data_IF_980797233230
#
_entry.id   IF_980797233230
#
_cell.length_a   1.000
_cell.length_b   1.000
_cell.length_c   1.000
_cell.angle_alpha   90.00
_cell.angle_beta   90.00
_cell.angle_gamma   90.00
#
_symmetry.space_group_name_H-M   'P 1'
#
loop_
_entity.id
_entity.type
_entity.pdbx_description
1 polymer ?
2 non-polymer ?
3 non-polymer ?
4 non-polymer ?
5 water ?
#
# COMPACT_ATOMS: atom_id res chain seq x y z
N UNK A 39 -15.19 -5.36 -20.44
CA UNK A 39 -14.97 -4.20 -19.51
C UNK A 39 -15.26 -4.46 -18.03
N UNK A 40 -15.13 -5.71 -17.60
CA UNK A 40 -15.26 -6.07 -16.18
C UNK A 40 -14.05 -6.84 -15.64
N UNK A 41 -13.10 -7.19 -16.49
CA UNK A 41 -11.99 -8.05 -16.08
C UNK A 41 -11.02 -7.29 -15.16
N UNK A 42 -10.36 -8.06 -14.31
CA UNK A 42 -9.32 -7.53 -13.46
C UNK A 42 -8.14 -6.96 -14.26
N UNK A 43 -7.56 -5.89 -13.75
CA UNK A 43 -6.35 -5.34 -14.34
C UNK A 43 -5.13 -5.68 -13.49
N UNK A 44 -4.17 -6.35 -14.11
CA UNK A 44 -2.98 -6.82 -13.40
C UNK A 44 -1.79 -5.86 -13.45
N UNK A 45 -2.06 -4.62 -13.89
CA UNK A 45 -1.11 -3.49 -13.79
C UNK A 45 -1.63 -2.43 -12.81
N UNK A 46 -2.60 -2.84 -11.98
CA UNK A 46 -3.21 -2.01 -10.95
C UNK A 46 -3.00 -2.65 -9.59
N UNK A 47 -2.27 -1.94 -8.72
CA UNK A 47 -1.79 -2.44 -7.43
C UNK A 47 -2.45 -1.66 -6.29
N UNK A 48 -3.16 -2.35 -5.41
CA UNK A 48 -3.88 -1.66 -4.35
C UNK A 48 -3.24 -2.00 -3.02
N UNK A 49 -2.77 -0.97 -2.29
CA UNK A 49 -2.06 -1.21 -1.03
C UNK A 49 -3.00 -1.67 0.08
N UNK A 50 -2.68 -2.83 0.65
CA UNK A 50 -3.54 -3.58 1.57
C UNK A 50 -2.83 -3.78 2.90
N UNK A 51 -3.58 -3.59 3.97
CA UNK A 51 -3.07 -3.69 5.35
C UNK A 51 -3.77 -4.85 6.06
N UNK A 52 -2.98 -5.74 6.66
CA UNK A 52 -3.45 -6.99 7.28
C UNK A 52 -3.29 -6.99 8.82
N UNK A 53 -3.31 -5.80 9.42
CA UNK A 53 -2.96 -5.63 10.82
C UNK A 53 -4.16 -5.43 11.76
N UNK A 54 -5.37 -5.62 11.23
CA UNK A 54 -6.59 -5.46 12.01
C UNK A 54 -6.94 -6.74 12.73
N UNK A 55 -7.48 -6.63 13.95
CA UNK A 55 -7.99 -7.80 14.64
C UNK A 55 -9.42 -7.65 15.08
N UNK A 56 -10.03 -8.78 15.41
CA UNK A 56 -11.34 -8.75 16.05
C UNK A 56 -11.36 -9.70 17.24
N UNK A 57 -12.33 -9.50 18.11
CA UNK A 57 -12.55 -10.46 19.20
C UNK A 57 -12.83 -11.86 18.66
N UNK A 58 -13.58 -11.95 17.54
CA UNK A 58 -13.97 -13.26 16.99
C UNK A 58 -12.78 -14.14 16.67
N UNK A 59 -11.74 -13.55 16.08
CA UNK A 59 -10.58 -14.31 15.59
C UNK A 59 -9.36 -14.18 16.49
N UNK A 60 -8.99 -12.95 16.79
CA UNK A 60 -7.72 -12.63 17.47
C UNK A 60 -7.87 -12.53 18.98
N UNK A 61 -9.10 -12.35 19.45
CA UNK A 61 -9.35 -12.09 20.87
C UNK A 61 -9.14 -10.66 21.29
N UNK A 62 -8.89 -9.77 20.31
CA UNK A 62 -8.57 -8.38 20.56
C UNK A 62 -8.82 -7.60 19.26
N UNK A 63 -9.26 -6.36 19.42
CA UNK A 63 -9.45 -5.43 18.31
C UNK A 63 -8.17 -4.64 17.96
N UNK A 64 -7.16 -5.38 17.51
CA UNK A 64 -5.86 -4.84 17.12
C UNK A 64 -6.02 -3.79 16.02
N UNK A 65 -5.26 -2.71 16.16
CA UNK A 65 -5.23 -1.54 15.26
C UNK A 65 -6.48 -0.67 15.32
N UNK A 66 -7.66 -1.24 15.51
CA UNK A 66 -8.83 -0.40 15.82
C UNK A 66 -8.55 0.39 17.13
N UNK A 67 -7.84 -0.25 18.05
CA UNK A 67 -7.18 0.42 19.17
C UNK A 67 -5.79 0.83 18.73
N UNK A 68 -5.38 2.07 19.03
CA UNK A 68 -4.10 2.58 18.52
C UNK A 68 -3.64 3.75 19.38
N UNK A 69 -2.35 3.80 19.68
CA UNK A 69 -1.76 4.95 20.36
C UNK A 69 -1.93 6.22 19.51
N UNK A 70 -2.18 7.35 20.17
CA UNK A 70 -2.16 8.65 19.51
C UNK A 70 -0.69 9.14 19.47
N UNK A 71 -0.30 9.58 18.26
CA UNK A 71 1.09 10.03 18.05
C UNK A 71 1.32 11.38 18.73
N UNK A 72 2.44 11.52 19.47
CA UNK A 72 2.76 12.86 19.97
C UNK A 72 3.10 13.80 18.82
N UNK A 73 2.89 15.09 19.05
CA UNK A 73 3.26 16.13 18.08
C UNK A 73 4.80 16.18 17.98
N UNK A 74 5.36 15.93 16.77
CA UNK A 74 6.84 16.02 16.63
C UNK A 74 7.45 17.41 16.91
N UNK A 75 6.66 18.48 16.85
CA UNK A 75 7.13 19.84 17.13
C UNK A 75 6.90 20.23 18.58
N UNK A 79 6.76 16.87 27.42
CA UNK A 79 6.03 15.93 28.28
C UNK A 79 4.60 15.69 27.86
N UNK A 80 4.41 15.29 26.61
CA UNK A 80 3.08 14.96 26.07
C UNK A 80 2.64 13.56 26.52
N UNK A 81 1.40 13.46 26.99
CA UNK A 81 0.74 12.17 27.23
C UNK A 81 -0.51 12.12 26.34
N UNK A 82 -0.31 11.86 25.03
CA UNK A 82 -1.39 12.00 24.04
C UNK A 82 -2.52 10.99 24.20
N UNK A 83 -2.21 9.82 24.77
CA UNK A 83 -3.22 8.83 25.05
C UNK A 83 -3.35 7.79 23.95
N UNK A 84 -4.43 7.02 24.06
CA UNK A 84 -4.69 5.90 23.14
C UNK A 84 -6.17 5.82 22.82
N UNK A 85 -6.45 5.53 21.55
CA UNK A 85 -7.80 5.27 21.09
C UNK A 85 -8.11 3.82 21.47
N UNK A 86 -9.22 3.56 22.19
CA UNK A 86 -9.36 2.20 22.76
C UNK A 86 -9.92 1.09 21.85
N UNK A 87 -10.32 1.42 20.62
CA UNK A 87 -10.90 0.41 19.73
C UNK A 87 -12.20 -0.21 20.17
N UNK A 88 -12.96 0.57 20.93
CA UNK A 88 -14.32 0.20 21.29
C UNK A 88 -15.23 0.39 20.09
N UNK A 89 -16.46 -0.07 20.16
CA UNK A 89 -17.41 0.19 19.10
C UNK A 89 -17.54 1.69 18.80
N UNK A 90 -17.52 2.49 19.86
CA UNK A 90 -17.73 3.93 19.75
C UNK A 90 -16.49 4.69 19.27
N UNK A 91 -15.30 4.19 19.60
CA UNK A 91 -14.06 4.94 19.41
C UNK A 91 -12.96 4.08 18.80
N UNK A 92 -12.83 4.18 17.48
CA UNK A 92 -11.82 3.45 16.70
C UNK A 92 -10.80 4.41 16.10
N UNK A 93 -9.66 3.87 15.72
CA UNK A 93 -8.52 4.66 15.23
C UNK A 93 -8.63 5.01 13.74
N UNK A 94 -9.70 5.72 13.42
CA UNK A 94 -9.96 6.19 12.07
C UNK A 94 -10.92 7.37 12.17
N UNK A 95 -10.85 8.28 11.21
CA UNK A 95 -11.86 9.33 11.06
C UNK A 95 -13.13 8.82 10.37
N UNK A 96 -13.06 7.63 9.78
CA UNK A 96 -14.18 6.95 9.09
C UNK A 96 -14.56 5.67 9.83
N UNK A 97 -15.64 5.02 9.41
CA UNK A 97 -16.12 3.81 10.09
C UNK A 97 -16.39 2.70 9.05
N UNK A 98 -15.73 1.54 9.18
CA UNK A 98 -15.87 0.52 8.15
C UNK A 98 -17.27 -0.07 8.06
N UNK A 99 -17.76 -0.32 6.84
CA UNK A 99 -19.00 -1.07 6.65
C UNK A 99 -18.94 -2.44 7.32
N UNK A 100 -17.77 -3.08 7.31
CA UNK A 100 -17.60 -4.40 7.91
C UNK A 100 -17.33 -4.37 9.41
N UNK A 101 -17.32 -3.18 10.02
CA UNK A 101 -17.07 -3.03 11.45
C UNK A 101 -15.63 -3.28 11.83
N UNK A 102 -15.38 -3.60 13.10
CA UNK A 102 -14.04 -3.83 13.62
C UNK A 102 -13.62 -5.25 13.29
N UNK A 103 -13.19 -5.43 12.04
CA UNK A 103 -12.96 -6.74 11.48
C UNK A 103 -11.55 -7.26 11.76
N UNK A 104 -11.39 -8.57 11.66
CA UNK A 104 -10.06 -9.19 11.69
C UNK A 104 -9.53 -9.48 10.29
N UNK A 105 -8.28 -9.12 10.06
CA UNK A 105 -7.55 -9.45 8.83
C UNK A 105 -7.27 -10.95 8.72
N UNK A 106 -7.49 -11.71 9.79
CA UNK A 106 -7.35 -13.16 9.81
C UNK A 106 -8.67 -13.91 9.74
N UNK A 107 -9.80 -13.20 9.55
CA UNK A 107 -11.12 -13.80 9.47
C UNK A 107 -11.35 -14.22 8.00
N UNK A 108 -11.39 -15.53 7.71
CA UNK A 108 -11.57 -15.93 6.31
C UNK A 108 -12.84 -15.36 5.67
N UNK A 109 -13.90 -15.13 6.47
CA UNK A 109 -15.13 -14.57 5.93
C UNK A 109 -14.93 -13.08 5.51
N UNK A 110 -14.15 -12.34 6.27
CA UNK A 110 -13.81 -10.97 5.89
C UNK A 110 -12.94 -10.97 4.63
N UNK A 111 -11.98 -11.87 4.58
CA UNK A 111 -11.07 -11.94 3.43
C UNK A 111 -11.85 -12.22 2.15
N UNK A 112 -12.84 -13.13 2.19
CA UNK A 112 -13.69 -13.42 1.04
C UNK A 112 -14.37 -12.13 0.53
N UNK A 113 -14.91 -11.37 1.48
CA UNK A 113 -15.57 -10.11 1.18
C UNK A 113 -14.60 -9.09 0.56
N UNK A 114 -13.40 -8.97 1.13
CA UNK A 114 -12.39 -8.11 0.56
C UNK A 114 -12.05 -8.50 -0.87
N UNK A 115 -11.92 -9.78 -1.16
CA UNK A 115 -11.59 -10.20 -2.52
C UNK A 115 -12.74 -9.86 -3.48
N UNK A 116 -13.99 -10.02 -3.02
CA UNK A 116 -15.13 -9.59 -3.83
C UNK A 116 -15.10 -8.07 -4.09
N UNK A 117 -14.63 -7.30 -3.11
CA UNK A 117 -14.46 -5.86 -3.31
C UNK A 117 -13.35 -5.50 -4.33
N UNK A 118 -12.23 -6.23 -4.30
CA UNK A 118 -11.18 -6.09 -5.33
C UNK A 118 -11.76 -6.40 -6.71
N UNK A 119 -12.59 -7.45 -6.82
CA UNK A 119 -13.24 -7.75 -8.09
C UNK A 119 -14.14 -6.61 -8.55
N UNK A 120 -14.93 -6.05 -7.64
CA UNK A 120 -15.76 -4.91 -8.00
C UNK A 120 -14.94 -3.72 -8.48
N UNK A 121 -13.79 -3.50 -7.87
CA UNK A 121 -12.90 -2.39 -8.19
C UNK A 121 -12.03 -2.65 -9.43
N UNK A 122 -12.00 -3.90 -9.89
CA UNK A 122 -11.17 -4.35 -11.03
C UNK A 122 -9.67 -4.29 -10.77
N UNK A 123 -9.31 -4.29 -9.48
CA UNK A 123 -7.91 -4.17 -9.08
C UNK A 123 -7.34 -5.58 -8.96
N UNK A 124 -6.45 -5.95 -9.88
CA UNK A 124 -5.95 -7.30 -9.95
C UNK A 124 -4.83 -7.69 -9.01
N UNK A 125 -4.15 -6.70 -8.42
CA UNK A 125 -3.02 -7.00 -7.52
C UNK A 125 -3.19 -6.34 -6.16
N UNK A 126 -3.08 -7.17 -5.13
CA UNK A 126 -3.12 -6.78 -3.72
C UNK A 126 -1.66 -6.64 -3.29
N UNK A 127 -1.26 -5.42 -2.89
CA UNK A 127 0.11 -5.13 -2.51
C UNK A 127 0.15 -5.13 -0.96
N UNK A 128 0.54 -6.27 -0.41
CA UNK A 128 0.40 -6.57 1.00
C UNK A 128 1.52 -5.98 1.86
N UNK A 129 1.15 -5.14 2.83
CA UNK A 129 2.10 -4.63 3.82
C UNK A 129 2.82 -5.79 4.48
N UNK A 130 4.12 -5.67 4.66
CA UNK A 130 4.92 -6.75 5.24
C UNK A 130 5.97 -6.22 6.20
N UNK A 131 5.83 -6.63 7.47
CA UNK A 131 6.60 -6.07 8.58
C UNK A 131 7.60 -7.01 9.19
N UNK A 132 7.79 -8.19 8.59
CA UNK A 132 8.76 -9.15 9.12
C UNK A 132 8.54 -9.43 10.62
N UNK A 133 7.30 -9.74 10.98
CA UNK A 133 6.94 -10.03 12.37
C UNK A 133 7.55 -11.33 12.87
N UNK A 134 7.78 -12.28 11.95
CA UNK A 134 8.40 -13.59 12.30
C UNK A 134 7.59 -14.31 13.37
N UNK A 135 6.28 -14.34 13.20
CA UNK A 135 5.38 -14.97 14.15
C UNK A 135 4.37 -15.83 13.41
N UNK A 136 3.87 -16.85 14.09
CA UNK A 136 2.88 -17.78 13.54
C UNK A 136 1.66 -17.07 12.94
N UNK A 137 1.23 -16.02 13.61
CA UNK A 137 0.02 -15.30 13.18
C UNK A 137 0.22 -14.61 11.83
N UNK A 138 1.40 -14.01 11.61
CA UNK A 138 1.75 -13.46 10.30
C UNK A 138 1.74 -14.53 9.21
N UNK A 139 2.37 -15.66 9.48
CA UNK A 139 2.43 -16.72 8.50
C UNK A 139 1.04 -17.24 8.15
N UNK A 140 0.21 -17.44 9.16
CA UNK A 140 -1.16 -17.92 8.90
C UNK A 140 -1.93 -16.94 8.03
N UNK A 141 -1.85 -15.68 8.40
CA UNK A 141 -2.60 -14.65 7.72
C UNK A 141 -2.16 -14.49 6.25
N UNK A 142 -0.85 -14.51 5.98
CA UNK A 142 -0.40 -14.41 4.59
C UNK A 142 -0.97 -15.58 3.77
N UNK A 143 -0.94 -16.78 4.33
CA UNK A 143 -1.51 -17.93 3.64
C UNK A 143 -3.00 -17.81 3.39
N UNK A 144 -3.72 -17.28 4.35
CA UNK A 144 -5.17 -17.07 4.19
C UNK A 144 -5.46 -16.05 3.09
N UNK A 145 -4.68 -14.97 3.06
CA UNK A 145 -4.84 -13.92 2.04
C UNK A 145 -4.55 -14.48 0.63
N UNK A 146 -3.45 -15.21 0.47
CA UNK A 146 -3.17 -15.84 -0.82
C UNK A 146 -4.30 -16.78 -1.25
N UNK A 147 -4.77 -17.62 -0.33
CA UNK A 147 -5.84 -18.57 -0.67
C UNK A 147 -7.13 -17.85 -1.09
N UNK A 148 -7.52 -16.83 -0.33
CA UNK A 148 -8.73 -16.08 -0.67
C UNK A 148 -8.57 -15.35 -2.02
N UNK A 149 -7.43 -14.71 -2.21
CA UNK A 149 -7.13 -14.03 -3.48
C UNK A 149 -7.26 -14.96 -4.68
N UNK A 150 -6.71 -16.16 -4.56
CA UNK A 150 -6.70 -17.06 -5.72
C UNK A 150 -8.09 -17.48 -6.17
N UNK A 151 -9.02 -17.56 -5.23
CA UNK A 151 -10.39 -17.95 -5.57
C UNK A 151 -11.04 -16.95 -6.53
N UNK A 152 -10.57 -15.69 -6.50
CA UNK A 152 -11.09 -14.64 -7.35
C UNK A 152 -10.10 -14.18 -8.43
N UNK A 153 -9.03 -14.94 -8.65
CA UNK A 153 -7.98 -14.66 -9.64
C UNK A 153 -7.21 -13.36 -9.33
N UNK A 154 -7.23 -12.93 -8.07
CA UNK A 154 -6.43 -11.80 -7.63
C UNK A 154 -5.03 -12.29 -7.33
N UNK A 155 -4.06 -11.42 -7.60
CA UNK A 155 -2.66 -11.71 -7.31
C UNK A 155 -2.18 -10.91 -6.12
N UNK A 156 -1.12 -11.40 -5.48
CA UNK A 156 -0.54 -10.78 -4.29
C UNK A 156 0.94 -10.52 -4.51
N UNK A 157 1.37 -9.29 -4.20
CA UNK A 157 2.77 -8.96 -4.11
C UNK A 157 3.02 -8.34 -2.73
N UNK A 158 4.29 -8.17 -2.36
CA UNK A 158 4.64 -7.65 -1.03
C UNK A 158 5.17 -6.23 -1.07
N UNK A 159 4.71 -5.45 -0.08
CA UNK A 159 5.10 -4.09 0.17
C UNK A 159 6.03 -4.13 1.39
N UNK A 160 7.34 -4.08 1.14
CA UNK A 160 8.36 -4.30 2.18
C UNK A 160 8.56 -3.03 3.00
N UNK A 161 8.13 -3.12 4.27
CA UNK A 161 8.08 -2.00 5.16
C UNK A 161 9.42 -1.80 5.88
N UNK A 162 9.61 -0.64 6.52
CA UNK A 162 10.86 -0.36 7.24
C UNK A 162 10.88 -1.00 8.64
N UNK A 163 11.12 -2.30 8.64
CA UNK A 163 11.22 -3.09 9.86
C UNK A 163 12.57 -2.82 10.54
N UNK A 164 12.67 -3.14 11.85
CA UNK A 164 13.88 -2.79 12.58
C UNK A 164 15.16 -3.38 12.01
N UNK A 165 16.17 -2.55 11.87
CA UNK A 165 17.48 -2.95 11.32
C UNK A 165 17.42 -3.49 9.90
N UNK A 166 16.39 -3.11 9.14
CA UNK A 166 16.32 -3.46 7.74
C UNK A 166 17.61 -3.00 7.04
N UNK A 167 18.18 -3.89 6.25
CA UNK A 167 19.40 -3.59 5.48
C UNK A 167 19.42 -4.53 4.28
N UNK A 168 20.35 -4.35 3.33
CA UNK A 168 20.27 -5.17 2.11
C UNK A 168 20.52 -6.65 2.31
N UNK A 169 21.26 -7.03 3.35
CA UNK A 169 21.53 -8.44 3.62
C UNK A 169 20.27 -9.16 4.15
N UNK A 170 19.66 -8.59 5.20
CA UNK A 170 18.42 -9.21 5.66
C UNK A 170 17.27 -9.02 4.66
N UNK A 171 17.28 -7.96 3.85
CA UNK A 171 16.30 -7.86 2.75
C UNK A 171 16.46 -9.01 1.77
N UNK A 172 17.71 -9.30 1.40
CA UNK A 172 17.92 -10.42 0.48
C UNK A 172 17.38 -11.71 1.10
N UNK A 173 17.71 -11.94 2.37
CA UNK A 173 17.31 -13.15 3.07
C UNK A 173 15.78 -13.25 3.10
N UNK A 174 15.13 -12.11 3.31
CA UNK A 174 13.66 -12.08 3.38
C UNK A 174 12.99 -12.21 2.01
N UNK A 175 13.60 -11.65 0.97
CA UNK A 175 13.14 -11.88 -0.41
C UNK A 175 13.24 -13.38 -0.76
N UNK A 176 14.36 -13.99 -0.42
CA UNK A 176 14.53 -15.42 -0.61
C UNK A 176 13.44 -16.22 0.15
N UNK A 177 13.22 -15.84 1.40
CA UNK A 177 12.21 -16.49 2.21
C UNK A 177 10.82 -16.39 1.59
N UNK A 178 10.44 -15.18 1.17
CA UNK A 178 9.09 -14.98 0.65
C UNK A 178 8.90 -15.71 -0.67
N UNK A 179 9.91 -15.68 -1.55
CA UNK A 179 9.82 -16.40 -2.83
C UNK A 179 9.78 -17.91 -2.58
N UNK A 180 10.63 -18.41 -1.67
CA UNK A 180 10.64 -19.83 -1.34
C UNK A 180 9.30 -20.29 -0.72
N UNK A 181 8.78 -19.49 0.20
CA UNK A 181 7.54 -19.88 0.92
C UNK A 181 6.31 -19.78 0.02
N UNK A 182 6.22 -18.68 -0.73
CA UNK A 182 4.98 -18.32 -1.42
C UNK A 182 5.06 -18.28 -2.94
N UNK A 183 6.26 -18.42 -3.52
CA UNK A 183 6.45 -18.28 -4.97
C UNK A 183 5.72 -19.30 -5.82
N UNK A 184 5.43 -20.48 -5.27
CA UNK A 184 4.66 -21.50 -5.98
C UNK A 184 3.15 -21.41 -5.71
N UNK A 185 2.73 -20.46 -4.88
CA UNK A 185 1.30 -20.26 -4.66
C UNK A 185 0.71 -19.67 -5.93
N UNK A 186 -0.45 -20.19 -6.42
CA UNK A 186 -0.99 -19.65 -7.68
C UNK A 186 -1.34 -18.16 -7.68
N UNK A 187 -1.56 -17.58 -6.51
CA UNK A 187 -1.86 -16.15 -6.43
C UNK A 187 -0.63 -15.26 -6.35
N UNK A 188 0.57 -15.82 -6.22
CA UNK A 188 1.77 -15.00 -6.12
C UNK A 188 2.00 -14.26 -7.45
N UNK A 189 2.09 -12.93 -7.36
CA UNK A 189 2.25 -12.10 -8.55
C UNK A 189 3.58 -12.24 -9.26
N UNK A 190 3.54 -12.33 -10.60
CA UNK A 190 4.73 -12.18 -11.44
C UNK A 190 4.43 -11.31 -12.64
N UNK A 191 5.41 -10.49 -13.01
CA UNK A 191 5.40 -9.71 -14.27
C UNK A 191 6.57 -10.22 -15.12
N UNK A 192 6.26 -10.73 -16.31
CA UNK A 192 7.27 -11.29 -17.22
C UNK A 192 8.21 -12.26 -16.50
N UNK A 193 7.64 -13.12 -15.66
CA UNK A 193 8.39 -14.11 -14.92
C UNK A 193 9.00 -13.66 -13.60
N UNK A 194 8.92 -12.37 -13.26
CA UNK A 194 9.58 -11.86 -12.07
C UNK A 194 8.58 -11.46 -11.00
N UNK A 195 8.84 -11.84 -9.75
CA UNK A 195 8.12 -11.22 -8.63
C UNK A 195 8.32 -9.70 -8.62
N UNK A 196 7.43 -8.98 -7.96
CA UNK A 196 7.57 -7.53 -7.79
C UNK A 196 7.44 -7.17 -6.32
N UNK A 197 8.35 -6.31 -5.84
CA UNK A 197 8.27 -5.78 -4.49
C UNK A 197 8.28 -4.25 -4.52
N UNK A 198 7.39 -3.65 -3.72
CA UNK A 198 7.47 -2.21 -3.41
C UNK A 198 8.31 -2.06 -2.16
N UNK A 199 9.21 -1.10 -2.13
CA UNK A 199 10.07 -0.87 -0.97
C UNK A 199 9.76 0.49 -0.36
N UNK A 200 9.04 0.48 0.78
CA UNK A 200 8.68 1.72 1.44
C UNK A 200 9.90 2.33 2.13
N UNK A 201 10.02 3.66 2.06
CA UNK A 201 11.12 4.42 2.67
C UNK A 201 12.49 3.83 2.25
N UNK A 202 12.57 3.51 0.96
CA UNK A 202 13.82 2.99 0.39
C UNK A 202 14.99 3.96 0.52
N UNK A 203 14.70 5.26 0.68
CA UNK A 203 15.74 6.29 0.91
C UNK A 203 16.47 6.14 2.24
N UNK A 204 15.93 5.33 3.16
CA UNK A 204 16.60 5.04 4.40
C UNK A 204 17.85 4.18 4.23
N UNK A 205 18.07 3.65 3.02
CA UNK A 205 19.23 2.81 2.72
C UNK A 205 20.00 3.46 1.56
N UNK A 206 21.31 3.61 1.76
CA UNK A 206 22.18 4.27 0.80
C UNK A 206 22.23 3.56 -0.54
N UNK A 207 22.33 4.30 -1.67
CA UNK A 207 22.48 3.60 -2.94
C UNK A 207 23.71 2.67 -3.02
N UNK A 208 24.79 2.99 -2.31
CA UNK A 208 25.94 2.09 -2.29
C UNK A 208 25.61 0.72 -1.68
N UNK A 209 24.67 0.67 -0.75
CA UNK A 209 24.16 -0.60 -0.21
C UNK A 209 23.21 -1.25 -1.21
N UNK A 210 22.25 -0.50 -1.72
CA UNK A 210 21.35 -1.05 -2.72
C UNK A 210 22.06 -1.71 -3.91
N UNK A 211 23.16 -1.09 -4.36
CA UNK A 211 23.81 -1.62 -5.56
C UNK A 211 24.40 -3.02 -5.31
N UNK A 212 24.74 -3.34 -4.06
CA UNK A 212 25.21 -4.68 -3.73
C UNK A 212 24.17 -5.76 -3.99
N UNK A 213 22.91 -5.40 -3.81
CA UNK A 213 21.77 -6.29 -3.98
C UNK A 213 21.22 -6.25 -5.42
N UNK A 214 21.27 -5.08 -6.04
CA UNK A 214 20.49 -4.81 -7.25
C UNK A 214 21.29 -4.56 -8.53
N UNK A 215 22.58 -4.26 -8.46
CA UNK A 215 23.41 -4.23 -9.68
C UNK A 215 23.68 -5.64 -10.13
N UNK A 216 23.76 -5.89 -11.45
CA UNK A 216 24.10 -7.24 -11.89
C UNK A 216 25.45 -7.78 -11.38
N UNK A 217 26.37 -6.89 -11.03
CA UNK A 217 27.64 -7.26 -10.45
C UNK A 217 27.73 -7.11 -8.95
N UNK A 218 26.61 -6.83 -8.30
CA UNK A 218 26.63 -6.57 -6.87
C UNK A 218 27.08 -7.78 -6.07
N UNK A 219 27.74 -7.49 -4.97
CA UNK A 219 28.31 -8.49 -4.07
C UNK A 219 27.32 -9.57 -3.64
N UNK A 220 26.05 -9.17 -3.45
CA UNK A 220 25.00 -10.11 -3.01
C UNK A 220 23.81 -10.01 -3.98
N UNK A 221 24.13 -9.92 -5.27
CA UNK A 221 23.09 -9.62 -6.24
C UNK A 221 21.98 -10.68 -6.26
N UNK A 222 20.77 -10.21 -6.52
CA UNK A 222 19.69 -11.08 -6.95
C UNK A 222 19.55 -11.18 -8.46
N UNK A 223 20.23 -10.30 -9.21
CA UNK A 223 20.10 -10.30 -10.68
C UNK A 223 20.62 -11.61 -11.25
N UNK A 224 19.85 -12.19 -12.19
CA UNK A 224 20.20 -13.46 -12.86
C UNK A 224 20.13 -14.68 -11.95
N UNK A 225 19.65 -14.52 -10.73
CA UNK A 225 19.47 -15.61 -9.77
C UNK A 225 18.03 -16.09 -9.78
N UNK A 226 17.79 -17.20 -9.08
CA UNK A 226 16.44 -17.70 -8.87
C UNK A 226 15.53 -16.69 -8.14
N UNK A 227 16.13 -15.71 -7.47
CA UNK A 227 15.43 -14.76 -6.62
C UNK A 227 15.36 -13.38 -7.21
N UNK A 228 15.62 -13.25 -8.52
CA UNK A 228 15.52 -11.96 -9.20
C UNK A 228 14.06 -11.46 -9.09
N UNK A 229 13.89 -10.15 -9.00
CA UNK A 229 12.58 -9.53 -8.84
C UNK A 229 12.62 -8.09 -9.33
N UNK A 230 11.45 -7.55 -9.64
CA UNK A 230 11.30 -6.12 -9.93
C UNK A 230 11.21 -5.38 -8.60
N UNK A 231 12.14 -4.46 -8.38
CA UNK A 231 12.27 -3.73 -7.14
C UNK A 231 11.87 -2.29 -7.38
N UNK A 232 10.78 -1.87 -6.74
CA UNK A 232 10.16 -0.56 -6.97
C UNK A 232 10.41 0.31 -5.74
N UNK A 233 11.31 1.29 -5.87
CA UNK A 233 11.64 2.17 -4.76
C UNK A 233 10.72 3.36 -4.63
N UNK A 234 10.73 4.00 -3.46
CA UNK A 234 9.87 5.13 -3.18
C UNK A 234 10.54 6.45 -3.60
N UNK A 235 10.01 7.08 -4.64
CA UNK A 235 10.45 8.41 -5.07
C UNK A 235 9.78 9.44 -4.19
N UNK A 236 10.57 10.19 -3.43
CA UNK A 236 10.04 11.22 -2.53
C UNK A 236 10.27 12.64 -3.05
N UNK A 237 11.50 13.10 -2.99
CA UNK A 237 11.84 14.52 -3.15
C UNK A 237 12.17 14.94 -4.60
N UNK A 238 13.00 15.98 -4.77
CA UNK A 238 13.18 16.56 -6.08
C UNK A 238 14.01 15.67 -7.01
N UNK A 239 13.88 15.87 -8.33
CA UNK A 239 14.67 15.09 -9.28
C UNK A 239 16.18 15.16 -9.07
N UNK A 240 16.70 16.30 -8.62
CA UNK A 240 18.14 16.41 -8.42
C UNK A 240 18.66 15.37 -7.42
N UNK A 241 17.82 15.00 -6.46
CA UNK A 241 18.13 13.97 -5.48
C UNK A 241 17.69 12.59 -5.96
N UNK A 242 16.49 12.49 -6.48
CA UNK A 242 15.91 11.17 -6.75
C UNK A 242 16.43 10.49 -8.01
N UNK A 243 16.77 11.25 -9.05
CA UNK A 243 17.25 10.65 -10.29
C UNK A 243 18.55 9.86 -10.03
N UNK A 244 19.60 10.50 -9.44
CA UNK A 244 20.81 9.71 -9.18
C UNK A 244 20.59 8.60 -8.15
N UNK A 245 19.71 8.82 -7.17
CA UNK A 245 19.44 7.78 -6.19
C UNK A 245 18.92 6.51 -6.90
N UNK A 246 17.89 6.67 -7.71
CA UNK A 246 17.25 5.52 -8.38
C UNK A 246 18.23 4.82 -9.33
N UNK A 247 19.00 5.61 -10.10
CA UNK A 247 19.99 5.02 -11.00
C UNK A 247 21.08 4.28 -10.25
N UNK A 248 21.66 4.94 -9.25
CA UNK A 248 22.79 4.36 -8.51
C UNK A 248 22.39 3.18 -7.63
N UNK A 249 21.11 3.13 -7.23
CA UNK A 249 20.58 2.00 -6.44
C UNK A 249 20.17 0.82 -7.29
N UNK A 250 20.05 1.02 -8.60
CA UNK A 250 19.65 -0.04 -9.54
C UNK A 250 18.22 -0.56 -9.29
N UNK A 251 17.34 0.32 -8.82
CA UNK A 251 15.91 -0.04 -8.78
C UNK A 251 15.38 -0.27 -10.19
N UNK A 252 14.41 -1.16 -10.32
CA UNK A 252 13.73 -1.36 -11.58
C UNK A 252 12.70 -0.29 -11.87
N UNK A 253 12.25 0.41 -10.83
CA UNK A 253 11.21 1.41 -10.99
C UNK A 253 10.98 2.14 -9.70
N UNK A 254 9.92 2.94 -9.68
CA UNK A 254 9.62 3.76 -8.54
C UNK A 254 8.13 4.05 -8.45
N UNK A 255 7.68 4.26 -7.21
CA UNK A 255 6.30 4.65 -6.87
C UNK A 255 6.34 5.81 -5.92
N UNK A 256 5.18 6.38 -5.61
CA UNK A 256 5.14 7.63 -4.85
C UNK A 256 4.40 7.55 -3.50
N UNK A 257 3.55 6.52 -3.37
CA UNK A 257 2.75 6.17 -2.18
C UNK A 257 1.72 7.21 -1.72
N UNK A 258 2.16 8.40 -1.34
CA UNK A 258 1.29 9.26 -0.55
C UNK A 258 0.00 9.65 -1.27
N UNK A 259 -1.13 9.50 -0.58
CA UNK A 259 -2.41 9.85 -1.16
C UNK A 259 -2.70 11.33 -1.15
N UNK A 260 -1.95 12.09 -0.37
CA UNK A 260 -2.15 13.53 -0.22
C UNK A 260 -1.33 14.31 -1.24
N UNK A 261 -2.03 14.95 -2.18
CA UNK A 261 -1.32 15.69 -3.23
C UNK A 261 -0.45 16.77 -2.61
N UNK A 262 0.76 16.91 -3.16
CA UNK A 262 1.69 17.93 -2.69
C UNK A 262 2.45 17.63 -1.40
N UNK A 263 2.23 16.46 -0.78
CA UNK A 263 2.96 16.09 0.42
C UNK A 263 4.46 15.99 0.14
N UNK A 264 4.80 15.40 -1.00
CA UNK A 264 6.15 15.36 -1.51
C UNK A 264 6.14 15.80 -2.98
N UNK A 265 7.34 16.03 -3.54
CA UNK A 265 7.48 16.25 -4.98
C UNK A 265 6.83 15.09 -5.75
N UNK A 266 7.14 13.87 -5.31
CA UNK A 266 6.64 12.71 -6.00
C UNK A 266 5.12 12.54 -5.97
N UNK A 267 4.48 13.02 -4.91
CA UNK A 267 3.02 12.95 -4.78
C UNK A 267 2.31 14.22 -5.26
N UNK A 268 3.01 15.03 -6.07
CA UNK A 268 2.43 16.21 -6.73
C UNK A 268 2.15 15.83 -8.18
N UNK A 269 0.87 15.60 -8.54
CA UNK A 269 0.62 14.99 -9.85
C UNK A 269 1.04 15.79 -11.08
N UNK A 270 1.19 17.11 -10.96
CA UNK A 270 1.70 17.89 -12.09
C UNK A 270 3.17 17.54 -12.44
N UNK A 271 3.88 16.83 -11.56
CA UNK A 271 5.22 16.32 -11.88
C UNK A 271 5.24 14.99 -12.61
N UNK A 272 4.07 14.34 -12.74
CA UNK A 272 4.07 12.97 -13.24
C UNK A 272 4.44 12.82 -14.72
N UNK A 273 4.01 13.74 -15.58
CA UNK A 273 4.43 13.68 -16.98
C UNK A 273 5.97 13.64 -17.11
N UNK A 274 6.66 14.54 -16.39
CA UNK A 274 8.13 14.60 -16.41
C UNK A 274 8.79 13.38 -15.80
N UNK A 275 8.20 12.89 -14.71
CA UNK A 275 8.72 11.68 -14.07
C UNK A 275 8.60 10.47 -14.99
N UNK A 276 7.48 10.36 -15.70
CA UNK A 276 7.30 9.27 -16.67
C UNK A 276 8.29 9.37 -17.84
N UNK A 277 8.52 10.59 -18.34
CA UNK A 277 9.50 10.79 -19.43
C UNK A 277 10.89 10.35 -18.98
N UNK A 278 11.28 10.73 -17.76
CA UNK A 278 12.58 10.31 -17.24
C UNK A 278 12.63 8.79 -17.09
N UNK A 279 11.57 8.21 -16.55
CA UNK A 279 11.50 6.76 -16.38
C UNK A 279 11.72 6.04 -17.72
N UNK A 280 10.98 6.46 -18.75
CA UNK A 280 11.06 5.80 -20.04
C UNK A 280 12.48 5.93 -20.63
N UNK A 281 13.09 7.10 -20.48
CA UNK A 281 14.45 7.36 -21.00
C UNK A 281 15.50 6.48 -20.30
N UNK A 282 15.21 6.06 -19.07
CA UNK A 282 16.18 5.34 -18.24
C UNK A 282 15.81 3.89 -17.95
N UNK A 283 14.81 3.38 -18.67
CA UNK A 283 14.38 1.98 -18.59
C UNK A 283 13.81 1.61 -17.23
N UNK A 284 13.11 2.57 -16.59
CA UNK A 284 12.52 2.35 -15.27
C UNK A 284 11.00 2.30 -15.38
N UNK A 285 10.38 1.53 -14.49
CA UNK A 285 8.92 1.43 -14.39
C UNK A 285 8.39 2.44 -13.36
N UNK A 286 7.61 3.40 -13.80
CA UNK A 286 6.98 4.38 -12.92
C UNK A 286 5.55 3.92 -12.60
N UNK A 287 5.26 3.78 -11.32
CA UNK A 287 3.96 3.33 -10.79
C UNK A 287 3.43 4.43 -9.84
N UNK A 288 2.88 5.52 -10.40
CA UNK A 288 2.36 6.57 -9.52
C UNK A 288 1.27 6.03 -8.60
N UNK A 289 1.19 6.63 -7.42
CA UNK A 289 0.16 6.26 -6.44
C UNK A 289 -0.95 7.32 -6.40
N UNK A 290 -2.19 6.83 -6.53
CA UNK A 290 -3.36 7.71 -6.49
C UNK A 290 -4.21 7.28 -5.31
N UNK A 291 -4.92 8.24 -4.74
CA UNK A 291 -5.83 7.92 -3.65
C UNK A 291 -7.02 8.84 -3.57
N UNK A 292 -8.02 8.48 -2.75
CA UNK A 292 -9.30 9.19 -2.77
C UNK A 292 -9.39 10.39 -1.84
N UNK A 293 -8.39 10.55 -0.97
CA UNK A 293 -8.35 11.59 0.04
C UNK A 293 -7.34 11.22 1.10
N UNK A 294 -7.24 12.06 2.14
CA UNK A 294 -6.34 11.79 3.26
C UNK A 294 -6.84 12.51 4.48
N UNK A 295 -6.93 11.77 5.60
CA UNK A 295 -7.13 12.42 6.92
C UNK A 295 -6.74 11.44 8.00
N UNK A 296 -5.82 11.86 8.88
CA UNK A 296 -5.28 10.98 9.92
C UNK A 296 -5.39 11.61 11.30
N UNK A 297 -6.30 12.56 11.49
CA UNK A 297 -6.26 13.38 12.69
C UNK A 297 -6.77 12.69 13.96
N UNK A 298 -7.43 11.52 13.86
CA UNK A 298 -7.73 10.77 15.09
C UNK A 298 -6.44 10.27 15.72
N UNK A 299 -5.51 9.75 14.91
CA UNK A 299 -4.21 9.27 15.44
C UNK A 299 -3.08 10.29 15.44
N UNK A 300 -3.22 11.35 14.63
CA UNK A 300 -2.23 12.42 14.52
C UNK A 300 -2.96 13.75 14.54
N UNK A 301 -3.47 14.17 15.72
CA UNK A 301 -4.32 15.38 15.79
C UNK A 301 -3.67 16.66 15.29
N UNK A 302 -2.35 16.69 15.36
CA UNK A 302 -1.50 17.80 14.92
C UNK A 302 -1.23 17.84 13.41
N UNK A 303 -1.74 16.87 12.64
CA UNK A 303 -1.38 16.73 11.22
C UNK A 303 -2.46 17.23 10.24
N UNK A 304 -3.26 18.19 10.68
CA UNK A 304 -4.37 18.68 9.89
C UNK A 304 -4.01 19.31 8.55
N UNK A 305 -2.79 19.84 8.41
CA UNK A 305 -2.39 20.45 7.13
C UNK A 305 -2.30 19.44 5.97
N UNK A 306 -2.22 18.14 6.29
CA UNK A 306 -2.16 17.09 5.29
C UNK A 306 -3.56 16.60 4.86
N UNK A 307 -4.62 17.08 5.50
CA UNK A 307 -5.97 16.67 5.11
C UNK A 307 -6.22 17.03 3.63
N UNK A 308 -6.75 16.07 2.89
CA UNK A 308 -7.24 16.29 1.53
C UNK A 308 -8.67 15.79 1.48
N UNK A 309 -9.60 16.70 1.16
CA UNK A 309 -11.02 16.39 1.16
C UNK A 309 -11.43 15.58 -0.07
N UNK A 310 -12.38 14.67 0.12
CA UNK A 310 -12.79 13.76 -0.96
C UNK A 310 -13.69 14.37 -2.02
N UNK A 311 -14.45 15.39 -1.65
CA UNK A 311 -15.36 16.11 -2.56
C UNK A 311 -16.22 15.17 -3.42
N UNK A 312 -16.84 14.19 -2.76
CA UNK A 312 -17.76 13.25 -3.41
C UNK A 312 -17.13 12.54 -4.61
N UNK A 313 -15.82 12.31 -4.53
CA UNK A 313 -15.09 11.61 -5.57
C UNK A 313 -14.24 12.45 -6.49
N UNK A 314 -14.41 13.78 -6.46
CA UNK A 314 -13.71 14.63 -7.41
C UNK A 314 -12.20 14.65 -7.16
N UNK A 315 -11.78 14.51 -5.90
CA UNK A 315 -10.34 14.44 -5.62
C UNK A 315 -9.74 13.17 -6.24
N UNK A 316 -10.40 12.04 -6.04
CA UNK A 316 -9.94 10.79 -6.61
C UNK A 316 -9.86 10.87 -8.13
N UNK A 317 -10.92 11.40 -8.73
CA UNK A 317 -10.98 11.56 -10.19
C UNK A 317 -9.79 12.36 -10.71
N UNK A 318 -9.49 13.49 -10.06
CA UNK A 318 -8.41 14.35 -10.54
C UNK A 318 -7.09 13.62 -10.46
N UNK A 319 -6.85 12.91 -9.36
CA UNK A 319 -5.56 12.22 -9.20
C UNK A 319 -5.41 11.05 -10.20
N UNK A 320 -6.46 10.26 -10.35
CA UNK A 320 -6.43 9.12 -11.25
C UNK A 320 -6.28 9.62 -12.70
N UNK A 321 -7.00 10.67 -13.08
CA UNK A 321 -6.85 11.25 -14.43
C UNK A 321 -5.41 11.65 -14.72
N UNK A 322 -4.76 12.29 -13.76
CA UNK A 322 -3.36 12.72 -13.95
C UNK A 322 -2.42 11.54 -14.16
N UNK A 323 -2.63 10.46 -13.42
CA UNK A 323 -1.80 9.26 -13.62
C UNK A 323 -1.96 8.72 -15.05
N UNK A 324 -3.20 8.61 -15.50
CA UNK A 324 -3.48 8.06 -16.82
C UNK A 324 -2.92 8.97 -17.92
N UNK A 325 -3.10 10.27 -17.75
CA UNK A 325 -2.61 11.26 -18.73
C UNK A 325 -1.10 11.28 -18.84
N UNK A 326 -0.39 10.90 -17.75
CA UNK A 326 1.06 10.82 -17.77
C UNK A 326 1.57 9.69 -18.65
N UNK A 327 0.72 8.74 -19.01
CA UNK A 327 1.10 7.69 -19.95
C UNK A 327 1.79 6.51 -19.32
N UNK A 328 1.58 6.31 -18.03
CA UNK A 328 2.25 5.25 -17.27
C UNK A 328 1.68 3.87 -17.64
N UNK A 329 2.47 2.84 -17.36
CA UNK A 329 2.16 1.45 -17.65
C UNK A 329 1.56 0.69 -16.48
N UNK A 330 1.54 1.32 -15.30
CA UNK A 330 1.02 0.70 -14.08
C UNK A 330 0.65 1.81 -13.12
N UNK A 331 -0.35 1.54 -12.28
CA UNK A 331 -0.85 2.49 -11.28
C UNK A 331 -1.00 1.79 -9.95
N UNK A 332 -0.64 2.49 -8.86
CA UNK A 332 -0.88 1.97 -7.50
C UNK A 332 -1.92 2.84 -6.80
N UNK A 333 -2.70 2.21 -5.93
CA UNK A 333 -3.81 2.88 -5.22
C UNK A 333 -3.52 2.84 -3.71
N UNK A 334 -3.44 4.04 -3.14
CA UNK A 334 -3.28 4.26 -1.71
C UNK A 334 -4.62 4.77 -1.20
N UNK A 335 -5.48 3.90 -0.65
CA UNK A 335 -5.18 2.53 -0.26
C UNK A 335 -6.48 1.72 -0.32
N UNK A 336 -6.37 0.38 -0.18
CA UNK A 336 -7.58 -0.37 0.07
C UNK A 336 -8.14 -0.02 1.44
N UNK A 337 -7.28 -0.09 2.47
CA UNK A 337 -7.77 -0.10 3.85
C UNK A 337 -6.76 0.42 4.87
N UNK A 338 -6.09 1.54 4.54
CA UNK A 338 -5.33 2.28 5.57
C UNK A 338 -6.36 3.22 6.24
N UNK A 339 -7.12 2.65 7.16
CA UNK A 339 -8.18 3.38 7.87
C UNK A 339 -7.64 4.49 8.75
N UNK A 340 -6.44 4.31 9.29
CA UNK A 340 -5.86 5.33 10.14
C UNK A 340 -5.59 6.61 9.38
N UNK A 341 -5.27 6.50 8.08
CA UNK A 341 -4.87 7.61 7.25
C UNK A 341 -5.99 8.13 6.38
N UNK A 342 -7.17 7.50 6.44
CA UNK A 342 -8.31 8.02 5.70
C UNK A 342 -8.16 7.99 4.21
N UNK A 343 -7.30 7.10 3.71
CA UNK A 343 -7.05 6.96 2.28
C UNK A 343 -7.81 5.76 1.67
N UNK A 344 -8.62 5.07 2.46
CA UNK A 344 -9.20 3.80 2.04
C UNK A 344 -10.27 3.96 0.98
N UNK A 345 -10.31 3.00 0.07
CA UNK A 345 -11.45 2.84 -0.86
C UNK A 345 -12.46 1.82 -0.33
N UNK A 346 -12.08 1.02 0.67
CA UNK A 346 -12.99 0.05 1.26
C UNK A 346 -14.27 0.75 1.74
N UNK A 347 -15.44 0.11 1.55
CA UNK A 347 -16.67 0.76 2.00
C UNK A 347 -16.70 1.20 3.47
N UNK A 348 -17.20 2.41 3.67
CA UNK A 348 -17.38 3.08 4.95
C UNK A 348 -18.84 3.47 5.08
N UNK A 349 -19.35 3.54 6.31
CA UNK A 349 -20.76 3.90 6.57
C UNK A 349 -20.87 5.07 7.53
N UNK A 350 -21.98 5.82 7.45
CA UNK A 350 -22.21 6.84 8.47
C UNK A 350 -22.26 6.24 9.87
N UNK A 351 -21.64 6.91 10.85
CA UNK A 351 -21.71 6.48 12.25
C UNK A 351 -21.49 7.68 13.15
N UNK A 352 -22.37 7.83 14.13
CA UNK A 352 -22.22 8.81 15.18
C UNK A 352 -22.33 8.04 16.46
N UNK A 353 -21.33 8.20 17.31
CA UNK A 353 -21.33 7.51 18.57
C UNK A 353 -21.26 8.60 19.60
N UNK A 354 -21.39 8.17 20.85
CA UNK A 354 -21.27 9.08 21.95
C UNK A 354 -19.87 9.74 22.00
N UNK A 355 -18.86 9.09 21.43
CA UNK A 355 -17.45 9.53 21.52
C UNK A 355 -16.89 10.31 20.28
N UNK A 356 -17.48 10.12 19.10
CA UNK A 356 -16.95 10.76 17.88
C UNK A 356 -18.03 10.75 16.80
N UNK A 357 -18.10 11.80 15.99
CA UNK A 357 -18.94 11.78 14.81
C UNK A 357 -18.01 11.51 13.62
N UNK A 358 -18.14 10.34 13.02
CA UNK A 358 -17.24 9.91 11.96
C UNK A 358 -17.59 10.63 10.66
N UNK A 359 -16.59 10.79 9.81
CA UNK A 359 -16.78 11.15 8.42
C UNK A 359 -17.36 9.93 7.69
N UNK A 360 -17.89 10.17 6.50
CA UNK A 360 -18.49 9.09 5.70
C UNK A 360 -18.47 9.52 4.24
N UNK A 361 -18.98 8.67 3.35
CA UNK A 361 -18.91 8.94 1.92
C UNK A 361 -20.10 9.71 1.40
N UNK A 362 -21.11 9.97 2.25
CA UNK A 362 -22.32 10.70 1.78
C UNK A 362 -21.88 12.03 1.17
N UNK A 363 -22.46 12.46 0.05
CA UNK A 363 -23.69 11.89 -0.54
C UNK A 363 -23.49 10.70 -1.50
N UNK A 364 -22.28 10.15 -1.55
CA UNK A 364 -22.06 8.89 -2.27
C UNK A 364 -22.40 7.70 -1.38
N UNK A 365 -22.65 6.56 -2.03
CA UNK A 365 -22.98 5.32 -1.33
C UNK A 365 -21.69 4.63 -0.80
N UNK A 366 -21.84 3.67 0.14
CA UNK A 366 -20.63 3.08 0.76
C UNK A 366 -19.65 2.46 -0.22
N UNK A 367 -20.13 1.86 -1.32
CA UNK A 367 -19.26 1.21 -2.31
C UNK A 367 -18.83 2.12 -3.46
N UNK A 368 -19.08 3.42 -3.33
CA UNK A 368 -18.75 4.34 -4.42
C UNK A 368 -17.30 4.29 -4.86
N UNK A 369 -16.37 4.23 -3.91
CA UNK A 369 -14.97 4.26 -4.26
C UNK A 369 -14.51 2.95 -4.92
N UNK A 370 -15.17 1.83 -4.64
CA UNK A 370 -14.92 0.61 -5.42
C UNK A 370 -15.42 0.77 -6.85
N UNK A 371 -16.65 1.23 -7.03
CA UNK A 371 -17.15 1.38 -8.39
C UNK A 371 -16.43 2.48 -9.17
N UNK A 372 -15.98 3.55 -8.49
CA UNK A 372 -15.23 4.59 -9.18
C UNK A 372 -13.83 4.12 -9.56
N UNK A 373 -13.25 3.25 -8.73
CA UNK A 373 -11.99 2.63 -9.11
C UNK A 373 -12.18 1.81 -10.40
N UNK A 374 -13.26 1.03 -10.48
CA UNK A 374 -13.52 0.27 -11.71
C UNK A 374 -13.65 1.15 -12.95
N UNK A 375 -14.29 2.31 -12.79
CA UNK A 375 -14.39 3.31 -13.86
C UNK A 375 -13.01 3.72 -14.36
N UNK A 376 -12.13 4.07 -13.44
CA UNK A 376 -10.79 4.52 -13.79
C UNK A 376 -9.91 3.40 -14.32
N UNK A 377 -10.07 2.18 -13.82
CA UNK A 377 -9.35 1.03 -14.39
C UNK A 377 -9.73 0.88 -15.87
N UNK A 378 -11.01 1.05 -16.16
CA UNK A 378 -11.45 1.04 -17.55
C UNK A 378 -10.81 2.09 -18.44
N UNK A 379 -10.73 3.32 -17.90
CA UNK A 379 -10.07 4.43 -18.60
C UNK A 379 -8.58 4.15 -18.82
N UNK A 380 -7.94 3.63 -17.78
CA UNK A 380 -6.53 3.24 -17.84
C UNK A 380 -6.31 2.18 -18.93
N UNK A 381 -7.16 1.16 -18.97
CA UNK A 381 -7.02 0.10 -19.96
C UNK A 381 -7.22 0.60 -21.38
N UNK A 382 -8.12 1.56 -21.56
CA UNK A 382 -8.32 2.18 -22.86
C UNK A 382 -7.04 2.86 -23.38
N UNK A 383 -6.22 3.39 -22.45
CA UNK A 383 -4.96 4.11 -22.71
C UNK A 383 -3.73 3.24 -22.89
N UNK A 384 -3.81 1.95 -22.56
CA UNK A 384 -2.60 1.09 -22.56
C UNK A 384 -2.10 0.73 -23.97
X LIG B 1 -10.81 18.05 -6.09
X LIG B 1 -9.87 17.67 -5.33
X LIG B 1 -11.99 18.20 -5.72
X LIG B 1 -10.51 18.32 -7.51
X LIG C 1 26.95 -8.82 7.81
X LIG C 1 26.91 -7.58 7.55
X LIG C 1 26.83 -9.74 6.95
X LIG C 1 27.15 -9.25 9.22
X LIG D 1 21.03 -17.65 -3.85
X LIG D 1 21.07 -16.91 -4.87
X LIG D 1 20.87 -17.20 -2.70
X LIG D 1 21.17 -19.15 -3.94
X LIG E 1 -14.51 16.88 6.78
X LIG E 1 -15.72 16.85 6.53
X LIG E 1 -14.04 17.34 7.87
X LIG E 1 -13.59 16.32 5.73
X LIG F 1 1.87 3.80 4.90
X LIG F 1 3.30 2.52 6.60
X LIG F 1 1.51 4.11 7.48
X LIG F 1 1.04 4.31 6.05
X LIG F 1 4.65 2.15 6.85
X LIG F 1 3.23 3.20 5.22
X LIG F 1 3.56 2.27 4.05
X LIG F 1 2.63 1.16 3.99
X LIG F 1 2.87 3.46 7.73
X LIG F 1 2.83 2.73 8.98
X LIG F 1 0.43 3.25 6.92
X LIG G 1 3.02 3.59 10.13
X LIG G 1 3.44 2.73 11.33
X LIG G 1 2.29 1.84 11.82
X LIG G 1 1.07 2.72 12.10
X LIG G 1 0.71 3.53 10.88
X LIG G 1 -0.45 4.48 11.16
X LIG G 1 4.59 1.94 10.96
X LIG G 1 2.68 1.18 13.01
X LIG G 1 -0.09 1.94 12.45
X LIG G 1 1.84 4.32 10.50
X LIG G 1 -0.82 5.13 9.98
#
# INVERSE_FOLDING_TARGET
>A
MGSSHHHHHHSSGLVPRGSHMDDNNPSNSENNGGNNNLGTELDYDTFCFYYDWYGSEAIDGQYRHWAHAIAPDPNGGSGQNPGTIPGTQESIASNFYPQLGRYSSSDPNILTKHMDMFVMARTGVLALTWWNEQDETEAKRIGLILDAADKKKIKVCFHLEPYPSRNVQNLRENIVKLITRYGNHPAFYRKDGKPLFFIYDSYLIEPSEWEKLLSPGGSITIRNTAYDALMIGLWTSSPTVQRPFILNAHFDGFYTYFAATGFTYGSTPTNWVSMQKWAKENGKIFIPSVGPGYIDTRIRPWNGSVIRTRTDGQYYDAMYRKAIEAGVSAISITSFNEWHEGSQIEPAVPYTSSEFTYLDYENREPDYYLTRTAYWVGKFRESKQ
>B hetero
1 ACT C O OXT CH3
>C hetero
1 ACT C O OXT CH3
>D hetero
1 ACT C O OXT CH3
>E hetero
1 ACT C O OXT CH3
>F hetero
1 E9K C7 C4 C2 C1 O4 C5 C6 O6 C3 O3 N2
>G hetero
1 GLC C1 C2 C3 C4 C5 C6 O2 O3 O4 O5 O6
#
